data_IF_559985383967
#
_entry.id   IF_559985383967
#
_cell.length_a   1.000
_cell.length_b   1.000
_cell.length_c   1.000
_cell.angle_alpha   90.00
_cell.angle_beta   90.00
_cell.angle_gamma   90.00
#
_symmetry.space_group_name_H-M   'P 1'
#
loop_
_entity.id
_entity.type
_entity.pdbx_description
1 polymer ?
#
# COMPACT_ATOMS: atom_id res chain seq x y z
N UNK A 1 28.08 1.59 -5.66
CA UNK A 1 27.42 0.47 -6.08
C UNK A 1 27.77 -0.91 -5.45
N UNK A 2 27.22 -1.36 -4.09
CA UNK A 2 27.55 -2.68 -4.18
C UNK A 2 26.40 -3.83 -4.42
N UNK A 3 27.33 -4.75 -4.89
CA UNK A 3 26.74 -5.74 -5.54
C UNK A 3 25.92 -6.89 -5.01
N UNK A 4 24.38 -6.60 -4.84
CA UNK A 4 23.57 -7.05 -4.29
C UNK A 4 23.79 -8.95 -4.57
N UNK A 5 23.76 -9.72 -3.34
CA UNK A 5 24.03 -10.87 -3.87
C UNK A 5 22.89 -11.46 -3.15
N UNK A 6 22.50 -12.45 -4.09
CA UNK A 6 21.07 -13.07 -3.64
C UNK A 6 20.56 -13.33 -2.13
N UNK A 7 21.91 -13.50 -1.23
CA UNK A 7 21.36 -13.46 0.29
C UNK A 7 21.34 -11.98 0.69
N UNK A 8 21.38 -11.42 0.42
CA UNK A 8 21.21 -10.14 0.93
C UNK A 8 20.09 -9.30 0.30
N UNK A 9 19.07 -10.16 -0.40
CA UNK A 9 18.22 -9.59 -0.58
C UNK A 9 17.21 -9.04 0.36
N UNK A 10 15.48 -7.91 0.02
CA UNK A 10 14.93 -7.86 1.03
C UNK A 10 13.98 -9.19 1.05
N UNK A 11 13.50 -9.40 2.26
CA UNK A 11 12.39 -10.23 2.95
C UNK A 11 11.25 -10.29 1.70
N UNK A 12 10.88 -9.23 1.38
CA UNK A 12 9.69 -8.84 0.49
C UNK A 12 9.80 -9.38 -0.91
N UNK A 13 11.08 -9.42 -1.61
CA UNK A 13 11.58 -9.50 -2.80
C UNK A 13 12.67 -10.71 -3.20
N UNK A 14 11.97 -11.45 -1.82
CA UNK A 14 13.20 -12.78 -1.49
C UNK A 14 12.44 -13.92 -2.73
N UNK A 15 13.12 -14.24 -3.42
CA UNK A 15 12.66 -15.01 -5.16
C UNK A 15 12.67 -14.36 -6.03
N UNK A 16 12.49 -12.55 -6.15
CA UNK A 16 12.24 -12.24 -7.10
C UNK A 16 13.68 -11.95 -7.56
N UNK A 17 14.21 -12.39 -9.37
CA UNK A 17 15.14 -12.23 -9.29
C UNK A 17 15.79 -10.65 -10.06
N UNK A 18 17.12 -10.45 -9.82
CA UNK A 18 17.69 -9.47 -9.77
C UNK A 18 17.98 -8.94 -11.56
N UNK A 19 18.09 -8.05 -12.10
CA UNK A 19 17.89 -7.35 -13.05
C UNK A 19 19.58 -7.71 -13.73
N UNK A 20 19.46 -8.01 -14.93
CA UNK A 20 21.16 -8.68 -15.26
C UNK A 20 21.78 -7.48 -15.06
N UNK A 21 21.38 -6.64 -15.45
CA UNK A 21 22.10 -5.29 -16.09
C UNK A 21 21.35 -4.20 -15.54
N UNK A 22 22.09 -2.68 -14.52
CA UNK A 22 21.68 -1.92 -13.94
C UNK A 22 20.53 -1.18 -14.83
N UNK A 23 19.31 -0.96 -14.49
CA UNK A 23 18.32 0.00 -14.49
C UNK A 23 17.82 1.06 -14.54
N UNK A 24 17.86 1.86 -15.13
CA UNK A 24 16.78 3.28 -14.88
C UNK A 24 15.75 3.52 -14.78
N UNK A 25 14.92 4.88 -14.55
CA UNK A 25 13.80 5.05 -14.40
C UNK A 25 12.97 4.64 -15.44
N UNK A 26 13.94 5.64 -16.58
CA UNK A 26 13.03 5.81 -17.83
C UNK A 26 13.14 4.06 -18.56
N UNK A 27 13.61 3.03 -18.00
CA UNK A 27 13.23 1.50 -18.33
C UNK A 27 11.92 1.10 -18.02
N UNK A 28 11.52 1.86 -16.97
CA UNK A 28 10.25 1.43 -16.48
C UNK A 28 9.14 2.33 -17.36
N UNK A 29 9.77 3.12 -18.06
CA UNK A 29 8.70 4.31 -18.85
C UNK A 29 7.92 3.32 -19.83
N UNK A 30 6.48 3.30 -19.76
CA UNK A 30 6.21 2.64 -21.57
C UNK A 30 5.94 3.74 -22.21
N UNK A 31 5.98 3.54 -23.75
CA UNK A 31 5.95 4.34 -24.56
C UNK A 31 4.17 5.10 -24.73
N UNK A 32 3.41 5.18 -23.88
CA UNK A 32 2.15 5.75 -24.17
C UNK A 32 2.11 6.93 -23.36
N UNK A 33 1.22 7.97 -24.03
CA UNK A 33 1.08 9.30 -23.79
C UNK A 33 0.53 8.91 -22.00
N UNK A 34 1.09 9.98 -21.18
CA UNK A 34 0.44 9.79 -19.92
C UNK A 34 -0.76 10.98 -19.75
N UNK A 35 -2.30 10.63 -19.99
CA UNK A 35 -3.33 11.23 -20.22
C UNK A 35 -4.01 11.90 -18.81
N UNK A 36 -3.61 11.83 -17.67
CA UNK A 36 -4.13 12.34 -16.05
C UNK A 36 -4.20 13.94 -16.35
N UNK A 37 -5.23 14.57 -16.22
CA UNK A 37 -5.01 16.23 -15.93
C UNK A 37 -4.28 16.86 -15.69
N UNK A 38 -3.82 17.87 -16.17
CA UNK A 38 -2.42 18.84 -16.05
C UNK A 38 -2.45 19.52 -14.55
N UNK A 39 -1.26 18.45 -13.71
CA UNK A 39 -1.15 19.16 -12.40
C UNK A 39 -1.87 18.51 -11.06
N UNK A 40 -2.38 16.81 -11.79
CA UNK A 40 -2.84 15.52 -11.29
C UNK A 40 -1.52 15.17 -10.43
N UNK A 41 -1.72 14.79 -9.10
CA UNK A 41 -0.39 14.13 -8.19
C UNK A 41 -0.34 12.93 -8.41
N UNK A 42 -1.29 12.19 -9.28
CA UNK A 42 -0.75 10.98 -10.01
C UNK A 42 0.78 10.83 -10.69
N UNK A 43 1.11 11.95 -11.89
CA UNK A 43 2.45 12.26 -12.49
C UNK A 43 3.84 11.92 -11.29
N UNK A 44 3.41 12.70 -10.09
CA UNK A 44 4.69 12.69 -9.27
C UNK A 44 4.75 10.90 -8.77
N UNK A 45 3.47 10.27 -8.66
CA UNK A 45 3.62 9.55 -7.86
C UNK A 45 4.00 8.37 -8.59
N UNK A 46 3.52 7.90 -10.33
CA UNK A 46 4.11 7.33 -11.08
C UNK A 46 5.65 7.29 -11.46
N UNK A 47 6.42 8.82 -11.90
CA UNK A 47 7.56 9.43 -11.70
C UNK A 47 8.33 8.86 -10.42
N UNK A 48 8.35 8.63 -9.00
CA UNK A 48 8.76 8.43 -8.25
C UNK A 48 8.90 6.87 -7.96
N UNK A 49 7.76 5.98 -8.47
CA UNK A 49 7.41 4.54 -8.47
C UNK A 49 8.53 4.26 -9.86
N UNK A 50 8.55 4.53 -10.92
CA UNK A 50 9.65 4.44 -11.55
C UNK A 50 10.58 4.52 -11.36
N UNK A 51 11.27 5.52 -10.27
CA UNK A 51 12.33 5.43 -10.28
C UNK A 51 13.33 4.49 -9.29
N UNK A 52 11.86 3.96 -8.03
CA UNK A 52 12.27 2.67 -6.96
C UNK A 52 12.60 1.89 -6.91
N UNK A 53 11.65 1.44 -8.62
CA UNK A 53 12.23 -0.11 -9.26
C UNK A 53 13.54 -0.48 -9.57
N UNK A 54 14.37 0.44 -10.24
CA UNK A 54 15.72 0.48 -10.55
C UNK A 54 16.60 0.10 -9.48
N UNK A 55 16.06 1.20 -8.24
CA UNK A 55 16.79 1.01 -7.17
C UNK A 55 16.77 0.07 -6.05
N UNK A 56 16.03 -0.84 -6.32
CA UNK A 56 15.59 -2.33 -5.82
C UNK A 56 15.88 -3.24 -6.73
N UNK A 57 16.80 -3.00 -7.86
CA UNK A 57 17.49 -3.96 -8.57
C UNK A 57 16.33 -5.17 -9.09
N UNK A 58 15.20 -4.62 -9.15
CA UNK A 58 13.63 -5.67 -10.15
C UNK A 58 14.02 -5.43 -11.12
N UNK A 59 14.38 -6.41 -12.21
CA UNK A 59 13.53 -6.30 -14.06
C UNK A 59 12.59 -6.85 -13.85
N UNK A 60 12.18 -5.91 -15.20
CA UNK A 60 11.16 -5.27 -15.22
C UNK A 60 10.14 -6.23 -15.60
N UNK A 61 10.62 -7.25 -16.52
CA UNK A 61 10.02 -8.64 -16.35
C UNK A 61 9.05 -9.33 -15.33
N UNK A 62 9.79 -9.10 -13.76
CA UNK A 62 9.34 -9.33 -13.01
C UNK A 62 8.75 -8.58 -12.00
N UNK A 63 8.53 -7.34 -12.46
CA UNK A 63 7.81 -6.29 -11.74
C UNK A 63 6.31 -6.83 -12.15
N UNK A 64 5.14 -7.12 -11.45
CA UNK A 64 3.22 -6.81 -12.00
C UNK A 64 2.89 -6.11 -11.46
N UNK A 65 2.27 -5.00 -12.15
CA UNK A 65 1.45 -3.45 -12.06
C UNK A 65 -0.12 -4.24 -12.14
N UNK A 66 -1.13 -4.75 -10.99
CA UNK A 66 -2.23 -4.80 -11.27
C UNK A 66 -3.21 -3.71 -10.65
N UNK A 67 -4.27 -3.64 -11.54
CA UNK A 67 -5.04 -2.25 -10.75
C UNK A 67 -6.56 -2.53 -11.14
N UNK A 68 -7.40 -1.77 -10.19
CA UNK A 68 -8.84 -1.75 -10.36
C UNK A 68 -9.46 -0.43 -11.45
N UNK A 69 -10.15 0.31 -11.16
CA UNK A 69 -10.90 1.01 -12.22
C UNK A 69 -10.81 2.57 -11.32
N UNK A 70 -10.35 3.55 -12.06
CA UNK A 70 -10.13 4.97 -11.78
C UNK A 70 -9.38 5.68 -12.42
N UNK A 71 -8.93 7.32 -12.18
CA UNK A 71 -7.66 7.35 -12.73
C UNK A 71 -6.48 7.02 -12.30
N UNK A 72 -6.43 6.71 -10.84
CA UNK A 72 -5.40 5.86 -10.34
C UNK A 72 -4.88 4.78 -11.45
N UNK A 73 -6.02 4.32 -11.57
CA UNK A 73 -5.86 2.77 -12.12
C UNK A 73 -5.32 2.67 -13.50
N UNK A 74 -4.98 3.91 -14.46
CA UNK A 74 -4.29 3.92 -15.77
C UNK A 74 -3.18 3.41 -15.54
N UNK A 75 -2.83 3.42 -14.46
CA UNK A 75 -1.02 3.09 -14.23
C UNK A 75 -0.10 2.26 -14.81
N UNK A 76 -0.98 1.07 -14.93
CA UNK A 76 -0.67 -0.08 -15.71
C UNK A 76 -0.13 -0.02 -17.44
N UNK A 77 -0.67 1.22 -17.61
CA UNK A 77 -0.67 1.39 -19.53
C UNK A 77 1.17 2.30 -19.40
N UNK A 78 0.88 3.01 -17.83
CA UNK A 78 2.28 3.68 -18.40
C UNK A 78 3.53 3.10 -17.58
N UNK A 79 3.55 1.88 -17.36
CA UNK A 79 4.57 1.40 -16.77
C UNK A 79 5.07 0.30 -17.95
N UNK A 80 6.49 -0.30 -17.95
CA UNK A 80 6.77 -0.64 -19.00
C UNK A 80 7.16 -2.45 -18.12
N UNK A 81 6.41 -3.23 -17.42
CA UNK A 81 6.29 -3.67 -16.46
C UNK A 81 5.35 -4.99 -16.84
N UNK A 82 5.12 -6.17 -16.47
CA UNK A 82 3.48 -7.03 -16.66
C UNK A 82 2.62 -6.28 -16.10
N UNK A 83 1.62 -5.63 -16.51
CA UNK A 83 0.13 -4.87 -15.95
C UNK A 83 -0.87 -5.82 -16.31
N UNK A 84 -1.85 -5.35 -15.36
CA UNK A 84 -3.69 -5.81 -15.76
C UNK A 84 -4.02 -4.77 -14.88
N UNK A 85 -4.97 -4.70 -15.97
CA UNK A 85 -6.29 -3.80 -15.63
C UNK A 85 -7.23 -4.25 -15.59
N UNK A 86 -7.94 -4.15 -14.29
CA UNK A 86 -8.71 -5.36 -13.95
C UNK A 86 -10.23 -4.67 -13.50
N UNK A 87 -11.37 -5.40 -13.11
CA UNK A 87 -12.30 -5.00 -12.95
C UNK A 87 -12.50 -4.01 -11.49
N UNK A 88 -13.55 -3.03 -11.09
CA UNK A 88 -13.91 -2.10 -10.11
C UNK A 88 -13.45 -2.86 -8.57
N UNK A 89 -12.56 -2.73 -8.26
CA UNK A 89 -12.44 -3.08 -6.63
C UNK A 89 -11.45 -4.48 -6.85
N UNK A 90 -11.17 -5.31 -7.92
CA UNK A 90 -10.73 -6.50 -7.84
C UNK A 90 -9.62 -6.56 -7.49
N UNK A 91 -8.62 -5.78 -8.11
CA UNK A 91 -7.20 -5.66 -8.52
C UNK A 91 -6.50 -6.97 -7.06
N UNK A 92 -7.26 -6.46 -5.51
CA UNK A 92 -6.42 -7.29 -4.23
C UNK A 92 -6.81 -8.70 -4.82
N UNK A 93 -7.47 -8.95 -4.97
CA UNK A 93 -7.89 -10.62 -5.88
C UNK A 93 -7.04 -10.99 -6.32
N UNK A 94 -7.43 -10.46 -7.65
CA UNK A 94 -6.41 -10.80 -9.04
C UNK A 94 -4.95 -11.09 -8.34
N UNK A 95 -4.56 -9.70 -8.04
CA UNK A 95 -3.17 -9.77 -7.19
C UNK A 95 -2.89 -11.04 -6.44
N UNK A 96 -3.54 -11.37 -5.31
CA UNK A 96 -3.87 -12.59 -4.67
C UNK A 96 -3.41 -13.75 -5.33
N UNK A 97 -3.75 -14.16 -6.38
CA UNK A 97 -3.84 -15.38 -7.30
C UNK A 97 -2.68 -14.97 -7.69
N UNK A 98 -2.08 -13.95 -8.21
CA UNK A 98 -0.79 -13.89 -9.10
C UNK A 98 0.35 -14.20 -8.04
N UNK A 99 0.43 -13.31 -6.43
CA UNK A 99 1.51 -13.87 -5.35
C UNK A 99 1.07 -14.85 -5.41
N UNK A 100 0.43 -15.54 -5.16
CA UNK A 100 0.25 -17.00 -4.62
C UNK A 100 1.17 -18.07 -5.73
N UNK A 101 0.85 -17.89 -7.25
CA UNK A 101 1.03 -18.54 -8.45
C UNK A 101 2.58 -18.34 -8.33
N UNK A 102 2.97 -17.26 -8.58
CA UNK A 102 4.72 -16.87 -8.71
C UNK A 102 5.38 -15.92 -7.99
N UNK A 103 5.52 -16.88 -7.30
CA UNK A 103 6.78 -16.56 -5.95
C UNK A 103 8.14 -15.57 -6.41
N UNK A 104 8.26 -15.33 -7.74
CA UNK A 104 9.70 -15.18 -8.44
C UNK A 104 8.78 -13.39 -9.17
N UNK A 105 7.64 -12.85 -8.73
CA UNK A 105 7.48 -11.82 -9.00
C UNK A 105 6.88 -10.99 -8.05
N UNK A 106 7.32 -9.32 -8.03
CA UNK A 106 7.13 -8.57 -7.10
C UNK A 106 5.66 -7.92 -7.62
N UNK A 107 4.48 -8.26 -7.08
CA UNK A 107 3.35 -7.55 -6.83
C UNK A 107 3.08 -6.38 -6.27
N UNK A 108 2.27 -5.66 -7.43
CA UNK A 108 1.67 -4.08 -6.80
C UNK A 108 0.08 -3.96 -7.14
N UNK A 109 0.15 -3.56 -6.46
CA UNK A 109 -1.90 -3.14 -6.62
C UNK A 109 -1.73 -1.83 -6.35
N UNK A 110 -2.48 -1.28 -7.54
CA UNK A 110 -2.91 0.06 -7.27
C UNK A 110 -4.17 0.12 -7.92
N UNK A 111 -4.98 1.53 -6.66
CA UNK A 111 -6.49 1.37 -6.73
C UNK A 111 -6.95 2.73 -5.72
N UNK A 112 -7.52 3.27 -6.33
CA UNK A 112 -8.08 4.72 -5.87
C UNK A 112 -9.22 4.10 -4.56
N UNK A 113 -9.26 5.68 -3.64
CA UNK A 113 -10.25 5.30 -2.80
C UNK A 113 -11.11 4.74 -2.76
N UNK A 114 -12.04 5.48 -3.62
CA UNK A 114 -12.72 5.46 -4.05
C UNK A 114 -13.34 3.24 -4.36
N UNK A 115 -12.14 3.42 -5.20
CA UNK A 115 -12.34 1.77 -6.04
C UNK A 115 -11.98 0.32 -4.62
N UNK A 116 -10.80 0.31 -4.00
CA UNK A 116 -10.61 0.26 -2.59
C UNK A 116 -11.64 0.33 -1.28
N UNK A 117 -11.76 0.87 -1.31
CA UNK A 117 -13.19 1.14 0.10
C UNK A 117 -14.32 0.90 0.24
N UNK A 118 -14.82 1.30 -1.40
CA UNK A 118 -16.36 0.78 -1.78
C UNK A 118 -16.41 -0.52 -2.09
N UNK A 119 -16.80 -0.78 -3.58
CA UNK A 119 -17.22 -1.96 -3.75
C UNK A 119 -16.04 -3.13 -3.69
N UNK A 120 -14.73 -2.34 -3.43
CA UNK A 120 -13.26 -3.57 -3.30
C UNK A 120 -12.65 -3.70 -1.58
N UNK A 121 -13.48 -3.42 -0.75
CA UNK A 121 -13.57 -3.57 0.40
C UNK A 121 -13.24 -4.59 0.93
N UNK A 122 -14.26 -5.42 0.56
CA UNK A 122 -13.91 -7.09 0.93
C UNK A 122 -13.03 -7.67 0.66
N UNK A 123 -12.34 -7.29 -0.91
CA UNK A 123 -11.30 -7.94 -1.09
C UNK A 123 -9.84 -7.56 -0.78
N UNK A 124 -9.68 -5.83 -0.40
CA UNK A 124 -8.90 -5.15 0.29
C UNK A 124 -8.40 -6.34 1.64
N UNK A 125 -9.44 -6.34 3.09
CA UNK A 125 -9.56 -6.59 3.60
C UNK A 125 -8.96 -7.91 3.73
N UNK A 126 -9.51 -9.18 2.36
CA UNK A 126 -9.03 -10.10 2.63
C UNK A 126 -7.83 -10.41 1.85
N UNK A 127 -7.08 -9.35 1.97
CA UNK A 127 -5.48 -9.28 0.95
C UNK A 127 -4.54 -9.15 2.07
N UNK A 128 -5.10 -8.24 3.00
CA UNK A 128 -4.44 -8.10 4.55
C UNK A 128 -4.88 -8.85 5.63
N UNK A 129 -5.54 -9.73 5.86
CA UNK A 129 -5.78 -10.02 6.74
C UNK A 129 -5.21 -11.45 6.49
N UNK A 130 -5.11 -12.33 5.08
CA UNK A 130 -4.24 -12.55 5.06
C UNK A 130 -3.18 -13.46 4.94
N UNK A 131 -2.48 -11.97 4.88
CA UNK A 131 -0.92 -11.20 4.76
C UNK A 131 0.07 -11.85 3.75
N UNK A 132 -0.58 -11.65 2.22
CA UNK A 132 -0.40 -12.23 1.15
C UNK A 132 1.08 -11.53 0.65
N UNK A 133 1.94 -11.76 0.02
CA UNK A 133 3.56 -11.02 -0.01
C UNK A 133 2.93 -9.87 -1.52
N UNK A 134 2.59 -8.44 -1.18
CA UNK A 134 2.27 -7.90 -2.39
C UNK A 134 2.01 -6.53 -1.96
N UNK A 135 2.21 -5.42 -2.22
CA UNK A 135 2.25 -3.96 -2.45
C UNK A 135 0.96 -3.35 -2.36
N UNK A 136 0.18 -2.70 -1.56
CA UNK A 136 -1.09 -2.37 -2.11
C UNK A 136 -0.76 -0.72 -1.96
N UNK A 137 -0.68 0.03 -3.09
CA UNK A 137 -1.01 1.46 -3.44
C UNK A 137 -2.18 1.80 -3.86
N UNK A 138 -2.23 2.68 -2.91
CA UNK A 138 -3.90 3.27 -2.63
C UNK A 138 -3.60 4.81 -2.63
N UNK A 139 -4.09 5.19 -4.06
CA UNK A 139 -4.11 7.20 -4.40
C UNK A 139 -5.24 7.69 -3.56
N UNK A 140 -5.29 8.21 -2.41
CA UNK A 140 -6.44 9.27 -2.07
C UNK A 140 -6.46 10.28 -2.39
N UNK A 141 -7.53 10.94 -3.34
CA UNK A 141 -7.95 12.02 -3.51
C UNK A 141 -9.32 12.53 -2.95
N UNK A 142 -9.75 11.96 -2.30
CA UNK A 142 -11.30 12.11 -1.20
C UNK A 142 -12.19 12.35 -2.22
N UNK A 143 -11.94 12.36 -3.72
CA UNK A 143 -13.11 12.26 -4.51
C UNK A 143 -13.43 11.21 -5.99
N UNK A 144 -14.76 10.96 -6.36
CA UNK A 144 -14.53 9.85 -7.85
C UNK A 144 -13.96 10.66 -8.77
N UNK A 145 -12.93 11.00 -9.07
CA UNK A 145 -12.59 12.21 -10.06
C UNK A 145 -12.97 11.30 -11.31
N UNK A 146 -12.80 9.82 -12.23
CA UNK A 146 -12.84 9.65 -13.55
C UNK A 146 -14.81 9.89 -13.71
N UNK A 147 -15.81 9.81 -12.76
CA UNK A 147 -17.05 10.00 -13.11
C UNK A 147 -17.58 11.39 -12.54
N UNK A 148 -16.63 12.02 -12.54
CA UNK A 148 -16.44 13.47 -12.74
C UNK A 148 -17.32 14.26 -11.53
N UNK A 149 -16.51 13.49 -9.91
CA UNK A 149 -16.81 14.36 -8.99
C UNK A 149 -17.77 13.88 -7.46
N UNK A 150 -18.37 12.95 -8.12
CA UNK A 150 -18.71 11.95 -6.77
C UNK A 150 -17.75 12.06 -5.29
N UNK A 151 -18.49 12.20 -3.97
CA UNK A 151 -17.57 12.24 -3.01
C UNK A 151 -17.82 10.66 -3.24
N UNK A 152 -16.56 10.38 -2.45
CA UNK A 152 -15.63 8.96 -2.36
C UNK A 152 -15.47 8.54 -0.73
N UNK A 153 -15.45 7.36 -0.08
CA UNK A 153 -15.70 6.85 0.80
C UNK A 153 -14.24 7.86 2.20
N UNK A 154 -13.23 8.62 1.31
CA UNK A 154 -12.62 9.42 2.53
C UNK A 154 -12.97 10.57 2.40
N UNK A 155 -14.45 11.48 1.86
CA UNK A 155 -14.54 12.37 1.65
C UNK A 155 -15.28 12.78 2.68
N UNK A 156 -14.69 14.17 2.74
CA UNK A 156 -15.32 14.96 4.34
C UNK A 156 -16.77 15.13 4.49
N UNK A 157 -17.31 15.03 5.63
CA UNK A 157 -18.73 15.19 6.04
C UNK A 157 -19.00 16.49 5.66
N UNK A 158 -20.37 16.14 4.83
CA UNK A 158 -20.61 17.77 4.12
C UNK A 158 -20.36 18.01 3.11
N UNK A 159 -19.16 17.40 2.54
CA UNK A 159 -18.87 17.51 1.03
C UNK A 159 -19.72 17.64 0.15
N UNK A 160 -20.02 18.76 -0.66
CA UNK A 160 -20.80 19.16 -1.58
C UNK A 160 -20.27 18.09 -3.02
N UNK A 161 -21.16 18.39 -3.85
CA UNK A 161 -20.80 18.07 -5.18
C UNK A 161 -22.06 17.69 -5.91
N UNK A 162 -22.07 17.67 -7.18
CA UNK A 162 -23.33 17.74 -8.21
C UNK A 162 -23.93 16.96 -7.95
N UNK A 163 -23.68 15.70 -7.45
CA UNK A 163 -24.87 14.62 -7.35
C UNK A 163 -25.11 14.70 -5.21
N UNK A 164 -24.26 15.11 -4.92
CA UNK A 164 -24.74 15.21 -3.59
C UNK A 164 -24.72 16.94 -2.91
N UNK A 165 -26.02 18.04 -3.55
CA UNK A 165 -25.84 18.86 -3.35
C UNK A 165 -26.26 19.81 -1.94
N UNK A 166 -26.91 18.23 -1.25
CA UNK A 166 -27.20 18.85 0.42
C UNK A 166 -25.69 18.63 1.33
N UNK A 167 -24.72 18.23 0.43
CA UNK A 167 -23.51 17.43 1.20
C UNK A 167 -23.89 16.41 1.49
N UNK A 168 -22.05 15.42 1.45
CA UNK A 168 -22.44 13.68 1.97
C UNK A 168 -22.88 13.95 3.37
N UNK A 169 -23.57 12.53 3.47
CA UNK A 169 -24.04 12.70 4.98
C UNK A 169 -23.02 11.74 5.65
N UNK A 170 -22.33 10.83 5.10
CA UNK A 170 -21.43 9.39 5.06
C UNK A 170 -20.24 9.61 6.14
N UNK A 171 -19.89 9.03 7.29
CA UNK A 171 -18.56 9.46 7.64
C UNK A 171 -17.37 9.00 6.69
N UNK A 172 -16.22 9.75 7.08
CA UNK A 172 -15.30 9.34 6.14
C UNK A 172 -14.27 8.23 6.69
N UNK A 173 -14.17 7.24 5.83
CA UNK A 173 -13.49 5.95 6.40
C UNK A 173 -11.94 6.29 6.38
N UNK A 174 -11.56 6.28 7.85
CA UNK A 174 -9.85 6.01 8.15
C UNK A 174 -9.30 5.07 7.22
N UNK A 175 -8.46 5.02 6.02
CA UNK A 175 -7.94 3.87 5.46
C UNK A 175 -7.21 3.02 6.23
N UNK A 176 -6.16 3.77 7.48
CA UNK A 176 -5.15 2.78 7.92
C UNK A 176 -5.61 2.49 9.15
N UNK A 177 -6.73 2.73 9.91
CA UNK A 177 -7.62 2.22 10.39
C UNK A 177 -7.94 0.90 9.65
N UNK A 178 -8.60 1.26 8.97
CA UNK A 178 -9.13 0.04 8.36
C UNK A 178 -7.82 -1.35 7.72
N UNK A 179 -6.84 -0.82 7.41
CA UNK A 179 -5.77 -1.60 7.29
C UNK A 179 -5.30 -2.61 8.57
N UNK A 180 -4.81 -1.46 9.16
CA UNK A 180 -4.53 -2.29 10.84
C UNK A 180 -5.65 -2.75 11.19
N UNK A 181 -7.12 -2.59 11.31
CA UNK A 181 -7.94 -3.39 11.86
C UNK A 181 -7.96 -5.04 11.03
N UNK A 182 -7.85 -5.03 9.80
CA UNK A 182 -7.65 -5.91 8.66
C UNK A 182 -6.50 -7.02 9.26
N UNK A 183 -5.45 -6.12 10.26
CA UNK A 183 -4.51 -6.74 10.42
C UNK A 183 -3.44 -6.93 9.14
N UNK A 184 -3.56 -5.63 8.85
CA UNK A 184 -2.16 -5.66 7.54
C UNK A 184 -0.46 -5.36 8.58
N UNK A 185 0.53 -6.13 7.79
CA UNK A 185 1.51 -6.33 8.32
C UNK A 185 2.52 -5.26 7.98
N UNK A 186 2.18 -4.34 7.21
CA UNK A 186 2.47 -3.47 6.74
C UNK A 186 1.56 -1.81 6.74
N UNK A 187 2.27 -0.51 7.47
CA UNK A 187 0.95 0.57 6.84
C UNK A 187 1.67 1.94 7.16
N UNK A 188 1.19 2.39 6.21
CA UNK A 188 2.41 3.92 5.95
C UNK A 188 1.11 4.82 5.23
N UNK A 189 1.54 5.77 5.46
CA UNK A 189 1.53 6.94 4.40
C UNK A 189 2.34 8.29 3.88
N UNK A 190 1.87 8.76 3.02
CA UNK A 190 2.78 9.69 2.22
C UNK A 190 2.16 10.65 1.31
N UNK A 191 2.58 11.76 1.04
CA UNK A 191 1.85 12.55 -0.12
C UNK A 191 2.84 13.09 -1.01
N UNK A 192 1.94 13.12 -2.45
CA UNK A 192 2.53 13.39 -3.52
C UNK A 192 3.72 14.39 -3.94
N UNK A 193 3.30 15.25 -2.94
CA UNK A 193 4.17 16.30 -2.89
C UNK A 193 5.77 16.21 -2.60
N UNK A 194 5.75 15.38 -1.26
CA UNK A 194 7.04 14.89 -1.50
C UNK A 194 7.75 13.49 -1.44
N UNK A 195 8.77 13.98 -2.99
CA UNK A 195 9.07 12.62 -3.53
C UNK A 195 10.00 11.87 -2.68
N UNK A 196 10.82 12.48 -2.08
CA UNK A 196 11.87 12.03 -1.43
C UNK A 196 10.94 11.03 -0.42
N UNK A 197 10.53 11.57 0.86
CA UNK A 197 9.24 10.75 1.66
C UNK A 197 8.97 9.57 1.34
N UNK A 198 8.47 10.09 0.31
CA UNK A 198 7.52 9.15 -0.99
C UNK A 198 8.36 8.15 -1.24
N UNK A 199 9.27 8.18 -1.85
CA UNK A 199 10.22 7.19 -2.48
C UNK A 199 10.95 5.97 -1.42
N UNK A 200 11.21 6.91 -0.11
CA UNK A 200 11.74 5.83 1.11
C UNK A 200 10.46 5.28 1.58
N UNK A 201 9.33 5.66 1.31
CA UNK A 201 8.08 4.94 1.65
C UNK A 201 7.69 3.80 1.11
N UNK A 202 7.90 3.86 0.01
CA UNK A 202 7.67 2.85 -1.25
C UNK A 202 8.19 1.92 -1.41
N UNK A 203 9.69 2.58 -0.91
CA UNK A 203 11.08 1.52 -1.32
C UNK A 203 11.07 0.71 0.26
N UNK A 204 10.65 0.97 1.16
CA UNK A 204 10.31 0.46 3.04
C UNK A 204 8.70 -1.23 2.64
N UNK A 205 8.07 -0.25 1.97
CA UNK A 205 6.58 -1.22 1.64
C UNK A 205 6.81 -2.66 0.69
N UNK A 206 8.07 -2.20 -0.56
CA UNK A 206 8.55 -3.25 -1.16
C UNK A 206 9.35 -4.14 -0.87
N UNK A 207 10.17 -3.68 0.44
CA UNK A 207 10.83 -4.67 1.26
C UNK A 207 10.47 -5.35 2.66
N UNK A 208 9.37 -5.10 2.62
CA UNK A 208 8.78 -5.45 3.67
C UNK A 208 7.70 -7.66 2.93
N UNK A 209 8.17 -8.07 3.82
CA UNK A 209 7.48 -9.32 3.45
C UNK A 209 5.67 -9.80 4.14
N UNK A 210 5.46 -9.61 3.18
CA UNK A 210 3.77 -9.73 3.61
C UNK A 210 2.77 -8.69 2.44
N UNK A 211 1.66 -8.16 3.33
CA UNK A 211 0.67 -7.14 2.76
C UNK A 211 1.09 -5.95 2.93
N UNK A 212 1.72 -5.11 2.69
CA UNK A 212 2.11 -3.81 2.82
C UNK A 212 0.85 -2.89 1.88
N UNK A 213 0.57 -1.58 2.69
CA UNK A 213 -0.46 -0.92 2.64
C UNK A 213 -0.01 0.42 3.13
N UNK A 214 0.22 1.11 1.51
CA UNK A 214 0.67 3.03 1.67
C UNK A 214 -0.54 3.72 0.93
N UNK A 215 -1.34 4.49 1.87
CA UNK A 215 -2.11 5.38 1.33
C UNK A 215 -1.22 6.54 0.84
N UNK A 216 -1.44 7.11 0.24
CA UNK A 216 -0.85 7.72 -0.61
C UNK A 216 -1.70 9.57 -1.09
N UNK A 217 -1.74 10.66 -0.14
CA UNK A 217 -2.45 11.75 -1.03
C UNK A 217 -2.12 12.44 -1.80
N UNK A 218 -3.24 12.52 -2.68
CA UNK A 218 -2.80 12.89 -4.06
C UNK A 218 -3.99 14.21 -4.30
N UNK A 219 -3.34 15.40 -4.79
CA UNK A 219 -4.39 16.13 -5.42
C UNK A 219 -4.80 15.77 -6.38
N UNK A 220 -6.33 16.06 -6.81
CA UNK A 220 -6.81 16.46 -7.77
C UNK A 220 -7.70 17.81 -8.46
N UNK A 221 -7.12 18.09 -9.34
CA UNK A 221 -6.75 19.56 -9.75
C UNK A 221 -8.38 20.22 -10.54
N UNK A 222 -9.20 18.76 -10.70
CA UNK A 222 -10.27 19.43 -11.23
C UNK A 222 -11.44 18.94 -10.32
N UNK A 223 -11.70 18.02 -9.73
CA UNK A 223 -12.66 17.57 -8.75
C UNK A 223 -12.60 18.28 -6.87
N UNK A 224 -11.44 18.52 -6.80
CA UNK A 224 -11.17 18.57 -5.46
C UNK A 224 -9.54 19.23 -4.87
N UNK A 225 -8.95 20.03 -5.81
CA UNK A 225 -8.32 21.02 -5.70
C UNK A 225 -7.96 21.57 -4.81
N UNK A 226 -7.17 21.47 -4.07
CA UNK A 226 -6.41 22.27 -2.84
C UNK A 226 -6.65 21.84 -1.75
N UNK A 227 -7.08 20.13 -1.80
CA UNK A 227 -8.04 19.32 -0.60
C UNK A 227 -6.46 18.96 0.52
N UNK A 228 -5.28 19.01 0.06
CA UNK A 228 -3.74 18.62 0.64
C UNK A 228 -2.99 19.93 0.72
N UNK A 229 -3.46 21.18 0.20
CA UNK A 229 -2.34 22.49 0.30
C UNK A 229 -1.43 22.55 1.02
N UNK A 230 -2.10 22.58 2.48
CA UNK A 230 -1.49 22.32 4.14
C UNK A 230 -0.08 21.47 3.81
N UNK A 231 0.03 20.69 2.93
CA UNK A 231 1.16 19.40 3.29
C UNK A 231 2.16 20.20 2.11
N UNK A 232 1.96 20.77 1.09
CA UNK A 232 2.78 21.38 0.49
C UNK A 232 3.82 22.72 0.66
N UNK A 233 4.67 22.68 -0.11
CA UNK A 233 5.49 23.93 0.22
C UNK A 233 6.28 23.89 2.01
N UNK A 234 6.69 25.18 2.23
CA UNK A 234 7.66 25.43 3.10
C UNK A 234 6.59 25.11 4.52
N UNK A 235 5.55 25.63 4.62
CA UNK A 235 4.50 25.39 6.07
C UNK A 235 4.34 24.03 5.94
N UNK A 236 4.36 23.21 4.81
CA UNK A 236 3.76 21.73 5.14
C UNK A 236 4.94 21.18 6.70
N UNK A 237 5.12 21.50 6.96
CA UNK A 237 6.22 21.18 8.22
C UNK A 237 5.01 21.43 9.79
N UNK A 238 4.38 22.52 9.69
CA UNK A 238 3.38 22.97 10.57
C UNK A 238 2.44 21.60 10.66
N UNK A 239 1.83 21.19 9.65
CA UNK A 239 0.66 20.06 9.60
C UNK A 239 0.89 18.84 9.37
N UNK A 240 2.30 18.33 8.82
CA UNK A 240 2.73 17.30 8.89
C UNK A 240 3.74 16.26 10.30
N UNK A 241 3.56 15.21 10.63
CA UNK A 241 3.78 15.01 11.81
C UNK A 241 4.75 13.28 10.64
N UNK A 242 6.03 13.47 11.26
CA UNK A 242 7.06 12.71 10.65
C UNK A 242 7.01 12.00 11.52
N UNK A 243 6.63 10.76 10.91
CA UNK A 243 7.09 8.75 11.88
C UNK A 243 8.30 8.87 11.11
N UNK A 244 9.13 8.77 12.41
CA UNK A 244 10.47 8.23 12.33
C UNK A 244 10.93 7.02 13.46
N UNK A 245 10.93 5.82 13.03
CA UNK A 245 11.16 4.66 13.82
C UNK A 245 12.39 4.53 15.21
N UNK A 246 12.39 4.78 16.38
CA UNK A 246 12.97 4.96 17.28
C UNK A 246 12.98 6.52 17.74
N UNK A 247 12.61 7.08 16.93
CA UNK A 247 12.57 8.92 17.21
C UNK A 247 11.48 9.03 17.92
N UNK A 248 11.69 10.50 18.99
CA UNK A 248 10.45 11.48 19.28
C UNK A 248 9.46 11.63 18.47
N UNK A 249 8.34 11.83 18.17
CA UNK A 249 7.17 11.99 17.61
C UNK A 249 7.14 13.39 17.69
N UNK A 250 7.59 14.38 16.87
CA UNK A 250 8.20 16.36 16.99
C UNK A 250 7.13 16.54 15.56
N UNK A 251 6.42 17.83 15.52
CA UNK A 251 5.86 18.50 15.31
C UNK A 251 6.25 20.32 14.84
N UNK A 252 6.16 20.74 13.74
CA UNK A 252 7.04 21.65 13.15
C UNK A 252 8.59 21.45 13.02
N UNK A 253 8.74 22.57 12.27
CA UNK A 253 10.30 22.37 11.59
C UNK A 253 11.21 22.73 12.48
N UNK A 254 10.69 23.70 13.92
CA UNK A 254 11.62 23.75 14.66
C UNK A 254 11.69 22.49 15.95
N UNK A 255 10.25 21.82 16.15
CA UNK A 255 10.17 20.33 16.34
C UNK A 255 9.67 21.06 18.19
N UNK A 256 9.21 22.13 18.26
CA UNK A 256 8.59 22.80 19.04
C UNK A 256 7.59 22.18 19.95
N UNK A 257 7.14 21.37 19.61
CA UNK A 257 5.66 20.84 19.89
C UNK A 257 6.11 19.44 19.65
N UNK A 258 5.47 18.37 20.04
CA UNK A 258 5.28 17.09 20.20
C UNK A 258 3.99 16.45 20.75
N UNK A 259 4.05 14.84 19.80
CA UNK A 259 2.70 14.47 20.12
C UNK A 259 3.06 13.47 21.76
N UNK A 260 1.97 13.66 22.44
CA UNK A 260 2.23 13.37 24.49
C UNK A 260 0.90 12.41 24.43
N UNK A 261 1.15 11.52 25.24
CA UNK A 261 0.02 10.47 26.29
C UNK A 261 -0.50 11.51 27.33
N UNK A 262 -2.21 12.65 26.88
CA UNK A 262 -2.26 13.14 28.02
C UNK A 262 -2.56 11.92 29.64
N UNK A 263 -2.30 12.71 30.81
CA UNK A 263 -2.17 11.82 31.74
C UNK A 263 -3.62 11.28 32.46
N UNK A 264 -4.81 11.96 31.80
CA UNK A 264 -6.22 12.21 32.43
C UNK A 264 -6.79 11.37 31.82
N UNK A 265 -6.95 11.14 30.29
CA UNK A 265 -7.98 10.93 29.25
C UNK A 265 -7.06 9.56 28.61
N UNK A 266 -6.06 9.43 28.43
CA UNK A 266 -5.01 8.43 27.77
C UNK A 266 -4.93 8.56 26.16
N UNK A 267 -5.38 9.72 25.72
CA UNK A 267 -5.48 9.62 24.37
C UNK A 267 -4.20 10.41 23.90
N UNK A 268 -3.91 10.08 22.82
CA UNK A 268 -2.45 11.30 22.14
C UNK A 268 -3.18 12.30 21.68
N UNK A 269 -2.14 13.77 21.87
CA UNK A 269 -2.34 15.01 21.87
C UNK A 269 -1.06 15.34 21.70
N UNK A 270 -1.29 16.66 21.00
CA UNK A 270 0.09 17.64 20.14
C UNK A 270 -0.03 18.59 21.95
N UNK A 271 1.11 18.98 22.37
CA UNK A 271 1.84 19.86 22.83
C UNK A 271 2.94 20.60 22.98
N UNK A 272 3.17 21.27 23.53
CA UNK A 272 4.25 22.47 23.91
C UNK A 272 5.49 21.92 24.65
N UNK A 273 6.56 21.39 23.67
CA UNK A 273 7.58 20.48 24.61
C UNK A 273 8.32 21.43 25.64
N UNK A 274 8.21 22.90 25.84
CA UNK A 274 8.74 23.37 26.61
C UNK A 274 7.83 23.52 27.54
N UNK A 275 6.60 22.91 28.14
CA UNK A 275 5.81 22.56 29.08
C UNK A 275 5.80 21.27 29.49
N UNK A 276 5.80 20.22 28.53
CA UNK A 276 5.61 19.37 29.26
C UNK A 276 7.24 18.28 29.41
N UNK A 277 8.17 18.75 28.75
CA UNK A 277 9.25 18.22 28.69
C UNK A 277 9.31 17.17 27.72
N UNK A 278 10.77 16.61 26.91
CA UNK A 278 11.09 15.82 25.68
C UNK A 278 10.71 14.50 26.40
N UNK A 279 10.78 13.70 27.63
CA UNK A 279 10.96 12.78 28.16
C UNK A 279 9.66 12.42 28.13
N UNK A 280 8.41 13.29 28.00
CA UNK A 280 6.71 12.37 27.65
C UNK A 280 6.53 12.89 26.23
N UNK A 281 7.80 13.14 25.53
CA UNK A 281 7.10 13.02 24.08
C UNK A 281 6.86 11.81 23.82
N UNK A 282 6.23 11.27 22.82
CA UNK A 282 5.87 9.85 22.03
C UNK A 282 7.10 9.54 21.68
N UNK A 283 8.12 8.45 21.59
CA UNK A 283 8.55 8.20 21.02
C UNK A 283 8.25 6.95 19.90
N UNK A 284 7.94 6.99 18.56
CA UNK A 284 7.71 6.19 17.32
C UNK A 284 8.54 4.41 17.40
N UNK A 285 7.44 3.43 17.57
CA UNK A 285 7.89 2.11 17.01
C UNK A 285 7.17 1.38 16.75
N UNK A 286 7.38 1.79 15.18
CA UNK A 286 6.87 0.50 14.05
C UNK A 286 6.71 -0.33 14.31
N UNK A 287 7.62 -1.38 14.91
CA UNK A 287 8.06 -2.82 15.39
C UNK A 287 7.19 -3.44 16.67
N UNK A 288 6.31 -2.58 16.78
CA UNK A 288 5.58 -2.85 18.10
C UNK A 288 4.58 -3.73 17.62
N UNK A 289 4.44 -4.97 18.62
CA UNK A 289 3.65 -6.07 17.90
C UNK A 289 2.15 -5.70 18.14
N UNK A 290 1.56 -5.24 19.40
CA UNK A 290 0.48 -4.71 19.50
C UNK A 290 0.78 -3.42 18.53
N UNK A 291 -0.75 -3.40 17.45
CA UNK A 291 -0.94 -2.01 16.56
C UNK A 291 -1.89 -1.28 17.58
N UNK A 292 -1.79 -1.05 18.68
CA UNK A 292 -2.81 0.20 19.37
C UNK A 292 -2.28 1.74 19.01
N UNK A 293 -1.18 1.53 19.01
CA UNK A 293 0.01 2.54 18.94
C UNK A 293 -0.11 3.47 17.42
N UNK A 294 -0.43 2.56 16.30
CA UNK A 294 -0.68 2.80 14.97
C UNK A 294 -1.81 3.06 14.78
N UNK A 295 -2.95 2.83 15.31
CA UNK A 295 -4.36 3.08 15.29
C UNK A 295 -4.59 4.45 16.56
N UNK A 296 -3.94 4.60 17.12
CA UNK A 296 -3.71 6.05 17.94
C UNK A 296 -3.34 7.56 17.11
N UNK A 297 -2.26 6.88 15.99
CA UNK A 297 -1.72 7.52 15.69
C UNK A 297 -2.23 7.79 14.39
N UNK A 298 -2.73 6.92 13.97
CA UNK A 298 -3.39 7.21 12.54
C UNK A 298 -5.15 7.64 12.74
N UNK A 299 -5.34 8.06 14.05
CA UNK A 299 -6.26 9.31 14.56
C UNK A 299 -6.27 10.41 15.05
N UNK A 300 -5.11 10.68 14.70
CA UNK A 300 -4.34 12.10 15.40
C UNK A 300 -5.40 13.29 14.19
N UNK A 301 -5.28 12.48 13.04
CA UNK A 301 -5.72 13.33 12.03
C UNK A 301 -7.70 12.53 12.06
N UNK A 302 -8.79 13.80 12.57
CA UNK A 302 -10.14 12.77 12.89
C UNK A 302 -10.52 13.35 11.04
N UNK A 303 -9.75 13.45 10.44
CA UNK A 303 -10.76 13.65 8.58
C UNK A 303 -11.60 14.79 8.23
N UNK A 304 -11.78 15.72 9.37
CA UNK A 304 -12.83 16.69 9.16
C UNK A 304 -12.23 18.35 9.04
N UNK A 305 -10.89 18.40 9.80
CA UNK A 305 -9.94 19.64 9.90
C UNK A 305 -8.42 18.89 10.24
N UNK A 306 -8.02 19.28 9.23
CA UNK A 306 -6.65 18.43 8.64
C UNK A 306 -5.61 19.61 8.88
N UNK A 307 -5.45 19.56 10.23
CA UNK A 307 -4.72 20.69 11.11
C UNK A 307 -2.98 19.61 10.91
N UNK A 308 -3.16 18.35 11.57
CA UNK A 308 -1.78 17.76 11.86
C UNK A 308 -1.90 16.65 11.47
N UNK A 309 -1.16 15.77 10.37
CA UNK A 309 -1.29 14.52 9.56
C UNK A 309 -0.26 13.79 10.27
N UNK A 310 -0.17 12.33 10.62
CA UNK A 310 0.51 11.78 10.79
C UNK A 310 1.28 10.73 9.00
N UNK A 311 2.39 10.93 8.75
CA UNK A 311 2.86 10.29 7.66
C UNK A 311 4.29 9.68 8.06
N UNK A 312 4.29 8.80 7.26
CA UNK A 312 5.75 7.88 7.19
C UNK A 312 5.18 6.18 7.91
N UNK A 313 5.62 5.61 8.12
CA UNK A 313 5.51 4.10 8.64
C UNK A 313 5.11 4.09 9.99
N UNK A 314 3.74 3.86 10.21
CA UNK A 314 2.69 3.82 11.12
C UNK A 314 3.15 2.09 11.64
N UNK A 315 3.32 0.77 11.29
CA UNK A 315 3.10 0.05 11.38
C UNK A 315 4.36 -1.52 10.42
N UNK A 316 5.33 -2.24 11.17
CA UNK A 316 5.50 -2.76 9.98
C UNK A 316 6.18 -4.21 11.11
N UNK A 317 5.68 -4.91 10.92
CA UNK A 317 5.31 -5.84 11.95
C UNK A 317 5.88 -7.38 10.60
N UNK A 318 6.39 -8.54 11.26
CA UNK A 318 6.89 -9.86 10.66
C UNK A 318 5.96 -10.71 11.14
N UNK A 319 5.60 -11.29 9.79
CA UNK A 319 4.32 -12.32 10.33
C UNK A 319 4.41 -13.39 8.81
N UNK A 320 3.25 -14.73 9.38
CA UNK A 320 3.72 -15.61 8.15
C UNK A 320 3.01 -15.25 7.04
N UNK A 321 3.16 -15.41 5.78
CA UNK A 321 2.82 -15.08 4.78
C UNK A 321 1.83 -15.96 3.57
N UNK A 322 0.32 -16.17 3.60
CA UNK A 322 -0.53 -16.99 2.97
C UNK A 322 0.55 -17.47 2.39
N UNK A 323 0.81 -16.94 1.18
CA UNK A 323 1.37 -17.38 0.21
C UNK A 323 2.90 -18.65 0.18
N UNK A 324 3.47 -18.05 1.32
CA UNK A 324 4.43 -18.91 1.81
C UNK A 324 3.54 -20.35 2.33
N UNK A 325 2.78 -20.24 3.21
CA UNK A 325 1.85 -21.40 3.51
C UNK A 325 1.38 -22.49 2.95
N UNK A 326 0.63 -21.58 1.90
CA UNK A 326 -0.34 -22.46 0.71
C UNK A 326 0.98 -23.02 -0.29
N UNK A 327 2.29 -22.91 -0.32
CA UNK A 327 3.22 -23.30 -1.14
C UNK A 327 3.55 -24.55 0.01
N UNK A 328 4.24 -24.23 1.08
CA UNK A 328 4.55 -25.42 2.26
C UNK A 328 3.43 -26.27 2.14
N UNK A 329 2.26 -25.91 2.10
CA UNK A 329 1.09 -27.39 2.20
C UNK A 329 0.86 -27.82 0.98
N UNK A 330 0.90 -27.56 -0.26
CA UNK A 330 1.20 -27.70 -1.28
C UNK A 330 2.23 -29.14 -0.93
N UNK A 331 3.40 -28.26 -1.03
CA UNK A 331 4.94 -29.34 -0.91
C UNK A 331 4.52 -30.54 0.17
N UNK A 332 4.00 -30.36 1.12
CA UNK A 332 3.80 -31.13 2.26
C UNK A 332 3.17 -32.53 1.86
N UNK A 333 1.73 -31.84 1.19
CA UNK A 333 0.81 -32.79 0.28
C UNK A 333 1.21 -33.65 -0.81
N UNK A 334 1.75 -32.96 -1.32
CA UNK A 334 3.04 -33.99 -2.84
C UNK A 334 3.46 -34.72 -2.66
N UNK A 335 4.76 -34.42 -1.34
CA UNK A 335 5.58 -35.47 -0.71
C UNK A 335 7.01 -34.67 -1.83
N UNK A 336 7.91 -35.04 -1.68
CA UNK A 336 9.52 -34.78 -2.53
C UNK A 336 9.01 -35.50 -4.02
N UNK A 337 7.35 -36.16 -4.29
CA UNK A 337 7.85 -36.31 -6.12
C UNK A 337 8.49 -35.67 -6.63
N UNK A 338 9.41 -35.20 -7.20
CA UNK A 338 9.79 -34.57 -7.80
C UNK A 338 9.74 -35.19 -9.48
N UNK A 339 9.92 -36.65 -9.61
CA UNK A 339 9.23 -37.85 -10.18
C UNK A 339 8.23 -37.51 -11.31
N UNK A 340 8.28 -37.19 -12.40
CA UNK A 340 7.01 -37.09 -13.48
C UNK A 340 6.01 -38.48 -13.10
N UNK A 341 6.48 -39.73 -13.37
CA UNK A 341 5.88 -40.50 -13.06
C UNK A 341 4.84 -40.68 -12.21
N UNK A 342 5.62 -40.29 -10.76
CA UNK A 342 5.14 -39.92 -9.18
C UNK A 342 3.98 -39.56 -9.58
N UNK A 343 4.19 -38.21 -9.72
CA UNK A 343 2.97 -37.24 -10.33
C UNK A 343 1.92 -37.51 -11.24
N UNK A 344 2.22 -38.49 -12.31
CA UNK A 344 0.85 -38.61 -12.97
C UNK A 344 0.00 -40.05 -12.63
N UNK A 345 0.51 -41.01 -11.44
CA UNK A 345 0.41 -41.98 -10.75
C UNK A 345 -0.84 -41.11 -9.63
N UNK A 346 -0.50 -40.03 -9.03
CA UNK A 346 -1.52 -39.85 -7.78
C UNK A 346 -2.46 -38.94 -9.18
N UNK A 347 -2.25 -38.15 -10.03
CA UNK A 347 -3.01 -37.75 -10.62
C UNK A 347 -4.13 -38.56 -10.95
N UNK A 348 -4.01 -40.04 -11.87
CA UNK A 348 -4.57 -40.84 -12.76
C UNK A 348 -5.34 -41.78 -10.81
N UNK A 349 -4.82 -41.80 -10.18
CA UNK A 349 -5.62 -42.39 -8.94
C UNK A 349 -6.54 -41.31 -8.50
N UNK A 350 -6.21 -39.89 -8.32
CA UNK A 350 -7.03 -38.85 -8.37
C UNK A 350 -8.49 -38.89 -8.60
N UNK A 351 -7.98 -38.71 -10.21
CA UNK A 351 -8.96 -38.61 -11.35
C UNK A 351 -10.05 -40.08 -11.55
N UNK A 352 -9.79 -41.21 -11.02
CA UNK A 352 -10.46 -42.64 -10.60
C UNK A 352 -10.99 -42.62 -9.74
N UNK A 353 -10.63 -42.08 -8.52
CA UNK A 353 -11.34 -42.38 -7.31
C UNK A 353 -11.26 -43.28 -6.47
N UNK A 354 -12.27 -43.80 -5.80
CA UNK A 354 -12.24 -44.59 -4.98
C UNK A 354 -13.60 -45.83 -5.53
N UNK A 355 -14.49 -45.42 -6.66
CA UNK A 355 -15.06 -46.19 -7.68
C UNK A 355 -14.43 -46.22 -8.89
N UNK A 356 -14.36 -47.50 -9.52
CA UNK A 356 -13.85 -47.64 -10.57
C UNK A 356 -14.13 -48.84 -10.66
N UNK A 357 -14.78 -49.64 -12.33
CA UNK A 357 -14.94 -50.82 -12.82
C UNK A 357 -13.77 -50.79 -14.08
N UNK A 358 -13.70 -51.58 -14.42
CA UNK A 358 -12.74 -52.52 -15.62
C UNK A 358 -14.05 -52.51 -16.92
N UNK A 359 -13.85 -52.25 -17.96
CA UNK A 359 -14.45 -52.42 -19.08
C UNK A 359 -14.27 -53.59 -19.84
N UNK A 360 -14.23 -54.89 -19.71
CA UNK A 360 -13.77 -55.84 -20.66
C UNK A 360 -14.20 -55.55 -22.17
N UNK A 361 -13.10 -55.29 -22.89
CA UNK A 361 -13.24 -55.45 -24.60
C UNK A 361 -13.57 -56.72 -25.01
#
# INVERSE_FOLDING_TARGET
MTDITTEDRPAGLAGVPLAIEPLKRRDFASDQEVRWCPGCGDYAILSTFQGVLPDLGIAKENAVVISGIGCSSRFPYYMNTYGMHSIHGRAPAIATGVAVSRPDLAVFVITGDGDALSIGGNHLIHAMRRNVNLTILMFNNRIYGLTKGQYSPTSEAGKVTKSSPMGSIDAPFNPLAVALGAGCSFVARAVDSDLKHLAQVLTAAAKHRGTSFVEMYQNCPIFNDGAFDDYKGPEAAQHLIRLVDGEPVLVGADGSRGVVRDPVSGELTVADVAEVGMDHVLVHDSHRADPSLAFELAHLDDGTVVTQTPVGIFYDVDRPTYDDQARAQVKLASGDATDPGSRNAALQQLLLGSDTWQVQS
#
